data_IF_976803042871
#
_entry.id   IF_976803042871
#
_cell.length_a   1.000
_cell.length_b   1.000
_cell.length_c   1.000
_cell.angle_alpha   90.00
_cell.angle_beta   90.00
_cell.angle_gamma   90.00
#
_symmetry.space_group_name_H-M   'P 1'
#
loop_
_entity.id
_entity.type
_entity.pdbx_description
1 polymer ?
#
# COMPACT_ATOMS: atom_id res chain seq x y z
N UNK A 1 0.51 -27.14 -16.86
CA UNK A 1 1.64 -25.68 -15.84
C UNK A 1 1.15 -24.11 -16.95
N UNK A 2 0.65 -23.73 -15.67
CA UNK A 2 -0.10 -22.11 -16.34
C UNK A 2 0.92 -21.20 -16.28
N UNK A 3 1.19 -20.57 -17.41
CA UNK A 3 2.56 -19.26 -16.99
C UNK A 3 1.66 -17.77 -16.67
N UNK A 4 2.07 -17.30 -15.56
CA UNK A 4 1.19 -16.39 -15.26
C UNK A 4 2.47 -15.11 -15.78
N UNK A 5 1.71 -13.85 -16.50
CA UNK A 5 2.31 -13.35 -17.24
C UNK A 5 2.12 -11.89 -16.51
N UNK A 6 2.78 -10.44 -15.75
CA UNK A 6 2.50 -9.27 -15.46
C UNK A 6 2.63 -8.47 -15.82
N UNK A 7 1.59 -8.08 -16.28
CA UNK A 7 1.70 -6.43 -17.48
C UNK A 7 1.89 -5.18 -16.71
N UNK A 8 1.96 -5.31 -15.73
CA UNK A 8 1.76 -3.56 -15.24
C UNK A 8 3.11 -3.23 -15.13
N UNK A 9 4.30 -4.17 -15.06
CA UNK A 9 5.93 -3.46 -15.48
C UNK A 9 5.55 -2.54 -16.66
N UNK A 10 5.17 -2.62 -17.66
CA UNK A 10 5.07 -1.42 -18.90
C UNK A 10 4.38 -0.14 -18.46
N UNK A 11 3.92 -0.25 -17.90
CA UNK A 11 2.97 1.18 -17.43
C UNK A 11 2.84 1.83 -16.21
N UNK A 12 3.29 3.01 -16.12
CA UNK A 12 3.31 3.55 -14.52
C UNK A 12 1.94 3.90 -14.25
N UNK A 13 1.08 3.33 -13.32
CA UNK A 13 -0.18 3.79 -12.48
C UNK A 13 -1.20 3.59 -13.31
N UNK A 14 -1.37 2.41 -13.32
CA UNK A 14 -3.06 2.25 -13.63
C UNK A 14 -4.28 2.45 -12.48
N UNK A 15 -4.97 3.05 -12.58
CA UNK A 15 -5.83 4.05 -11.86
C UNK A 15 -7.48 3.67 -12.49
N UNK A 16 -7.62 2.74 -13.59
CA UNK A 16 -8.50 2.43 -14.01
C UNK A 16 -9.21 1.09 -14.61
N UNK A 17 -9.93 0.46 -14.40
CA UNK A 17 -10.07 -0.69 -15.27
C UNK A 17 -10.27 -0.35 -16.89
N UNK A 18 -10.68 0.83 -17.14
CA UNK A 18 -10.56 0.68 -18.29
C UNK A 18 -8.64 0.70 -19.16
N UNK A 19 -8.00 1.32 -18.51
CA UNK A 19 -6.31 1.48 -18.18
C UNK A 19 -5.97 0.14 -18.31
N UNK A 20 -6.51 -0.72 -17.80
CA UNK A 20 -6.20 -2.13 -17.46
C UNK A 20 -6.76 -3.00 -19.07
N UNK A 21 -7.87 -2.66 -18.98
CA UNK A 21 -8.52 -3.55 -20.25
C UNK A 21 -7.52 -3.26 -21.62
N UNK A 22 -7.05 -1.74 -21.93
CA UNK A 22 -6.54 -1.17 -22.53
C UNK A 22 -4.67 -1.75 -23.21
N UNK A 23 -3.85 -2.27 -21.72
CA UNK A 23 -3.03 -2.95 -21.55
C UNK A 23 -3.36 -4.31 -22.16
N UNK A 24 -4.63 -5.11 -21.64
CA UNK A 24 -4.65 -6.18 -21.88
C UNK A 24 -5.03 -6.26 -23.29
N UNK A 25 -5.67 -5.80 -23.85
CA UNK A 25 -5.68 -5.30 -24.92
C UNK A 25 -4.33 -5.24 -26.15
N UNK A 26 -3.53 -4.47 -25.53
CA UNK A 26 -2.42 -3.81 -26.41
C UNK A 26 -1.56 -5.48 -26.52
N UNK A 27 -1.34 -5.54 -24.91
CA UNK A 27 0.08 -6.77 -24.90
C UNK A 27 -0.72 -8.29 -25.26
N UNK A 28 -1.81 -8.43 -24.55
CA UNK A 28 -2.63 -10.05 -24.67
C UNK A 28 -3.41 -10.59 -25.49
N UNK A 29 -3.29 -9.52 -26.21
CA UNK A 29 -4.46 -9.38 -27.59
C UNK A 29 -5.91 -9.99 -27.04
N UNK A 30 -6.68 -9.25 -26.01
CA UNK A 30 -8.17 -8.94 -25.42
C UNK A 30 -8.76 -8.42 -26.55
N UNK A 31 -9.82 -9.00 -26.50
CA UNK A 31 -11.26 -8.41 -27.99
C UNK A 31 -12.08 -8.35 -27.35
N UNK A 32 -13.44 -7.98 -28.70
CA UNK A 32 -14.59 -8.32 -28.61
C UNK A 32 -15.04 -9.85 -28.26
N UNK A 33 -15.87 -10.03 -26.92
CA UNK A 33 -16.21 -11.55 -26.71
C UNK A 33 -15.64 -11.57 -25.66
N UNK A 34 -14.14 -11.14 -25.28
CA UNK A 34 -13.27 -11.31 -24.29
C UNK A 34 -14.03 -10.85 -23.05
N UNK A 35 -13.41 -11.76 -21.78
CA UNK A 35 -13.71 -11.52 -20.42
C UNK A 35 -12.43 -11.57 -19.46
N UNK A 36 -12.31 -10.61 -18.64
CA UNK A 36 -11.07 -10.50 -17.56
C UNK A 36 -12.22 -10.51 -16.15
N UNK A 37 -11.26 -11.14 -15.28
CA UNK A 37 -11.89 -11.43 -14.04
C UNK A 37 -11.26 -10.53 -13.15
N UNK A 38 -12.19 -9.92 -12.39
CA UNK A 38 -11.33 -9.08 -11.06
C UNK A 38 -10.61 -10.21 -10.07
N UNK A 39 -9.64 -9.68 -9.40
CA UNK A 39 -9.62 -10.96 -8.50
C UNK A 39 -8.90 -9.61 -7.30
N UNK A 40 -9.54 -10.02 -6.19
CA UNK A 40 -8.96 -9.20 -4.97
C UNK A 40 -8.44 -9.55 -4.00
N UNK A 41 -7.31 -8.94 -3.49
CA UNK A 41 -5.80 -9.98 -2.26
C UNK A 41 -5.87 -8.49 -1.14
N UNK A 42 -5.95 -9.21 0.13
CA UNK A 42 -5.24 -8.58 1.22
C UNK A 42 -4.13 -7.93 1.19
N UNK A 43 -3.35 -6.39 1.12
CA UNK A 43 -2.01 -6.50 1.69
C UNK A 43 -2.25 -5.32 2.60
N UNK A 44 -1.72 -5.86 4.02
CA UNK A 44 -1.59 -5.11 5.12
C UNK A 44 0.05 -4.30 4.99
N UNK A 45 -0.89 -3.29 5.31
CA UNK A 45 0.57 -2.48 5.72
C UNK A 45 1.28 -2.28 6.66
N UNK A 46 2.61 -1.85 6.74
CA UNK A 46 3.50 -1.37 7.72
C UNK A 46 2.52 -1.01 8.74
N UNK A 47 1.40 0.30 8.85
CA UNK A 47 0.44 0.79 10.00
C UNK A 47 -0.15 -0.30 10.71
N UNK A 48 -0.78 -1.23 10.11
CA UNK A 48 -1.62 -2.07 10.59
C UNK A 48 -2.65 -2.46 9.67
N UNK A 49 -2.83 -1.32 8.56
CA UNK A 49 -4.02 -0.79 7.90
C UNK A 49 -4.14 -2.00 6.96
N UNK A 50 -5.51 -2.58 6.64
CA UNK A 50 -5.46 -3.56 5.37
C UNK A 50 -5.97 -2.37 3.97
N UNK A 51 -5.27 -2.45 3.04
CA UNK A 51 -5.55 -2.07 1.72
C UNK A 51 -6.21 -3.82 0.68
N UNK A 52 -6.94 -3.30 -0.45
CA UNK A 52 -7.03 -4.31 -1.31
C UNK A 52 -6.01 -4.07 -2.52
N UNK A 53 -5.32 -4.95 -2.52
CA UNK A 53 -4.51 -5.06 -4.03
C UNK A 53 -5.37 -5.89 -4.79
N UNK A 54 -5.76 -5.09 -6.01
CA UNK A 54 -6.72 -5.09 -7.47
C UNK A 54 -6.05 -5.59 -8.35
N UNK A 55 -6.52 -7.05 -9.17
CA UNK A 55 -5.79 -7.34 -10.68
C UNK A 55 -7.08 -7.89 -11.27
N UNK A 56 -6.53 -7.58 -12.43
CA UNK A 56 -7.57 -8.01 -13.70
C UNK A 56 -6.86 -9.44 -14.26
N UNK A 57 -7.51 -10.35 -14.17
CA UNK A 57 -6.97 -11.73 -14.98
C UNK A 57 -7.37 -12.28 -16.11
N UNK A 58 -6.75 -12.42 -16.90
CA UNK A 58 -7.16 -12.44 -18.61
C UNK A 58 -6.87 -13.82 -18.59
N UNK A 59 -7.16 -14.60 -18.74
CA UNK A 59 -7.11 -16.38 -19.49
C UNK A 59 -7.34 -16.92 -21.06
N UNK A 60 -6.09 -16.80 -21.46
CA UNK A 60 -6.43 -16.96 -23.05
C UNK A 60 -6.06 -18.77 -23.09
N UNK A 61 -6.47 -19.38 -24.05
CA UNK A 61 -6.74 -20.64 -24.41
C UNK A 61 -5.46 -21.78 -24.67
N UNK A 62 -4.33 -20.78 -24.60
CA UNK A 62 -2.79 -21.47 -24.56
C UNK A 62 -2.40 -21.56 -23.15
N UNK A 63 -3.11 -21.76 -22.37
CA UNK A 63 -2.56 -21.87 -20.48
C UNK A 63 -1.90 -20.57 -20.22
N UNK A 64 -2.18 -19.39 -20.86
CA UNK A 64 -1.35 -18.28 -20.44
C UNK A 64 -2.56 -17.55 -19.68
N UNK A 65 -2.21 -16.77 -18.29
CA UNK A 65 -2.95 -16.29 -17.63
C UNK A 65 -2.45 -14.67 -17.32
N UNK A 66 -3.11 -13.55 -18.39
CA UNK A 66 -2.18 -12.34 -18.02
C UNK A 66 -3.15 -11.54 -16.90
N UNK A 67 -1.92 -11.06 -16.06
CA UNK A 67 -2.48 -10.23 -15.01
C UNK A 67 -1.62 -8.98 -14.63
N UNK A 68 -3.22 -7.86 -14.86
CA UNK A 68 -2.76 -6.40 -15.12
C UNK A 68 -3.14 -5.95 -13.10
N UNK A 69 -2.28 -5.73 -12.51
CA UNK A 69 -2.52 -4.94 -10.98
C UNK A 69 -2.87 -3.28 -11.23
N UNK A 70 -3.93 -2.84 -10.45
CA UNK A 70 -4.23 -1.54 -10.44
C UNK A 70 -3.85 -1.10 -8.99
N UNK A 71 -3.58 -0.11 -9.07
CA UNK A 71 -2.96 0.63 -7.69
C UNK A 71 -3.86 -0.22 -6.59
N UNK A 72 -3.55 -0.38 -5.21
CA UNK A 72 -3.85 -0.77 -4.04
C UNK A 72 -4.61 0.18 -3.59
N UNK A 73 -6.22 0.05 -3.07
CA UNK A 73 -7.08 0.79 -2.37
C UNK A 73 -8.25 0.19 -1.20
N UNK A 74 -8.76 1.27 -0.73
CA UNK A 74 -9.87 0.98 0.10
C UNK A 74 -11.31 0.98 -0.56
N UNK A 75 -11.34 2.45 -1.12
CA UNK A 75 -12.27 2.44 -1.81
C UNK A 75 -12.23 2.75 -3.50
N UNK A 76 -13.29 2.29 -4.23
CA UNK A 76 -13.28 2.93 -5.75
C UNK A 76 -14.50 3.27 -6.06
N UNK A 77 -14.49 3.95 -6.99
CA UNK A 77 -16.07 4.62 -7.19
C UNK A 77 -16.08 4.17 -8.79
N UNK A 78 -17.57 4.56 -9.04
CA UNK A 78 -18.03 4.07 -10.34
C UNK A 78 -19.38 4.06 -10.93
N UNK A 79 -20.05 4.31 -12.40
CA UNK A 79 -21.36 4.64 -12.59
C UNK A 79 -21.74 3.82 -12.30
N UNK A 80 -22.99 3.31 -11.60
CA UNK A 80 -24.22 2.52 -11.90
C UNK A 80 -25.02 3.25 -12.32
N UNK A 81 -25.93 2.70 -13.95
CA UNK A 81 -26.81 3.80 -14.53
C UNK A 81 -25.96 5.29 -14.92
N UNK A 82 -26.59 6.05 -14.02
CA UNK A 82 -26.29 7.75 -14.63
C UNK A 82 -25.39 8.15 -12.98
N UNK A 83 -25.53 7.02 -11.97
CA UNK A 83 -25.41 8.40 -10.74
C UNK A 83 -23.52 7.42 -10.33
N UNK A 84 -22.99 8.49 -9.90
CA UNK A 84 -21.06 7.93 -9.77
C UNK A 84 -21.54 7.45 -8.02
N UNK A 85 -20.55 6.09 -7.46
CA UNK A 85 -21.20 5.58 -6.32
C UNK A 85 -20.02 5.17 -5.78
N UNK A 86 -19.94 5.59 -4.44
CA UNK A 86 -18.46 4.99 -4.06
C UNK A 86 -18.91 3.59 -3.11
N UNK A 87 -17.84 2.98 -3.07
CA UNK A 87 -17.98 1.80 -2.43
C UNK A 87 -16.36 0.65 -2.24
N UNK A 88 -16.53 -0.07 -0.97
CA UNK A 88 -15.11 -0.82 -1.01
C UNK A 88 -14.81 -1.75 -2.01
N UNK A 89 -13.50 -1.37 -2.51
CA UNK A 89 -12.63 -2.00 -3.21
C UNK A 89 -12.77 -3.46 -3.39
N UNK A 90 -13.07 -4.19 -2.11
CA UNK A 90 -13.52 -6.05 -1.86
C UNK A 90 -14.58 -5.98 -2.71
N UNK A 91 -15.73 -5.10 -2.81
CA UNK A 91 -16.68 -5.89 -3.58
C UNK A 91 -16.72 -6.12 -5.11
N UNK A 92 -15.54 -5.51 -5.84
CA UNK A 92 -14.95 -5.65 -7.61
C UNK A 92 -14.15 -7.08 -7.19
N UNK A 93 -14.59 -8.29 -6.24
CA UNK A 93 -13.74 -9.47 -6.15
C UNK A 93 -14.66 -9.93 -7.00
N UNK A 94 -14.18 -11.05 -7.56
CA UNK A 94 -14.75 -12.17 -8.59
C UNK A 94 -15.61 -11.11 -10.27
N UNK A 95 -15.74 -9.81 -9.69
CA UNK A 95 -16.47 -9.13 -10.75
C UNK A 95 -15.86 -9.56 -12.03
N UNK A 96 -16.82 -9.86 -12.98
CA UNK A 96 -16.35 -9.83 -14.84
C UNK A 96 -16.44 -8.33 -15.17
N UNK A 97 -15.15 -8.21 -16.06
CA UNK A 97 -15.22 -7.33 -17.02
C UNK A 97 -15.02 -7.85 -18.47
N UNK A 98 -16.13 -6.75 -19.09
CA UNK A 98 -15.87 -7.05 -20.73
C UNK A 98 -15.58 -6.39 -21.44
N UNK A 99 -15.25 -6.35 -22.88
CA UNK A 99 -14.69 -6.06 -24.02
C UNK A 99 -14.71 -4.35 -23.92
N UNK A 100 -16.00 -3.77 -23.31
CA UNK A 100 -16.86 -2.29 -22.94
C UNK A 100 -16.22 -1.81 -22.42
N UNK A 101 -15.73 -2.38 -21.07
CA UNK A 101 -15.79 -1.92 -19.73
C UNK A 101 -16.78 -1.94 -18.86
N UNK A 102 -17.73 -2.66 -18.97
CA UNK A 102 -18.85 -3.38 -17.72
C UNK A 102 -17.86 -3.83 -16.98
N UNK A 103 -18.18 -3.79 -15.87
CA UNK A 103 -17.70 -4.67 -15.17
C UNK A 103 -18.85 -5.50 -14.09
N UNK A 104 -19.39 -6.22 -14.36
CA UNK A 104 -20.60 -7.13 -13.71
C UNK A 104 -20.35 -7.41 -12.26
N UNK A 105 -20.60 -7.32 -11.39
CA UNK A 105 -20.18 -7.50 -9.98
C UNK A 105 -21.14 -8.79 -9.36
N UNK A 106 -20.52 -10.05 -8.44
CA UNK A 106 -21.49 -10.95 -8.14
C UNK A 106 -22.95 -11.21 -7.84
N UNK A 107 -23.27 -9.85 -7.36
CA UNK A 107 -24.44 -9.92 -7.36
C UNK A 107 -25.66 -9.39 -8.26
N UNK A 108 -24.97 -9.63 -9.55
CA UNK A 108 -25.67 -8.91 -11.01
C UNK A 108 -25.77 -7.70 -11.51
N UNK A 109 -25.28 -6.56 -10.40
CA UNK A 109 -25.21 -5.39 -10.89
C UNK A 109 -24.04 -4.70 -11.90
N UNK A 110 -24.09 -4.31 -12.99
CA UNK A 110 -23.59 -3.66 -14.00
C UNK A 110 -23.06 -2.41 -13.65
N UNK A 111 -22.18 -1.87 -13.68
CA UNK A 111 -20.86 -0.78 -13.55
C UNK A 111 -20.00 -0.90 -14.40
N UNK A 112 -19.96 0.89 -14.56
CA UNK A 112 -18.68 1.07 -15.80
C UNK A 112 -18.23 2.09 -15.23
N UNK A 113 -16.93 2.60 -15.85
CA UNK A 113 -15.92 3.86 -15.11
C UNK A 113 -15.68 3.51 -13.93
N UNK A 114 -15.26 2.07 -13.55
CA UNK A 114 -14.37 1.85 -12.60
C UNK A 114 -13.24 2.23 -11.98
N UNK A 115 -12.96 3.27 -10.88
CA UNK A 115 -12.13 3.92 -10.97
C UNK A 115 -11.62 3.56 -9.63
N UNK A 116 -10.09 2.93 -8.98
CA UNK A 116 -9.80 3.25 -8.06
C UNK A 116 -9.08 4.27 -7.40
N UNK A 117 -9.49 4.50 -6.13
CA UNK A 117 -8.87 5.93 -5.13
C UNK A 117 -7.74 5.20 -4.51
N UNK A 118 -6.53 5.22 -5.00
CA UNK A 118 -5.26 4.76 -4.57
C UNK A 118 -5.36 4.74 -2.55
N UNK A 119 -4.97 3.95 -2.64
CA UNK A 119 -4.77 3.94 -0.39
C UNK A 119 -3.21 4.77 -0.57
N UNK A 120 -3.93 6.28 0.24
CA UNK A 120 -2.89 7.17 0.97
C UNK A 120 -1.70 5.79 1.56
N UNK A 121 -0.74 5.17 0.62
CA UNK A 121 -0.03 4.35 1.40
C UNK A 121 1.24 5.56 1.90
N UNK A 122 2.16 5.92 2.69
CA UNK A 122 2.86 6.65 3.00
C UNK A 122 3.85 7.36 1.90
N UNK A 123 3.29 8.16 1.08
CA UNK A 123 3.97 8.50 0.07
C UNK A 123 4.47 10.35 0.18
N UNK A 124 4.32 10.99 0.78
CA UNK A 124 4.75 12.19 1.88
C UNK A 124 4.99 11.55 2.73
N UNK A 125 6.43 10.96 3.62
CA UNK A 125 7.20 11.17 4.71
C UNK A 125 7.78 12.16 4.80
N UNK A 126 7.19 13.10 5.85
CA UNK A 126 7.97 14.54 5.95
C UNK A 126 9.46 14.27 6.83
N UNK A 127 10.50 15.06 6.71
CA UNK A 127 11.70 15.18 7.09
C UNK A 127 11.62 15.11 8.66
N UNK A 128 10.49 15.63 9.21
CA UNK A 128 10.28 15.43 10.86
C UNK A 128 9.63 13.67 10.97
N UNK A 129 8.84 12.93 10.05
CA UNK A 129 8.88 11.77 10.19
C UNK A 129 9.93 10.76 10.22
N UNK A 130 10.71 11.32 9.43
CA UNK A 130 12.14 10.68 8.98
C UNK A 130 12.85 10.60 10.15
N UNK A 131 12.79 12.04 11.11
CA UNK A 131 13.67 12.29 11.92
C UNK A 131 12.75 11.61 13.53
N UNK A 132 11.71 11.29 13.43
CA UNK A 132 11.21 10.47 14.69
C UNK A 132 11.14 9.46 14.06
N UNK A 133 11.90 8.26 13.16
CA UNK A 133 11.51 6.81 13.57
C UNK A 133 12.79 7.04 13.40
N UNK A 134 13.99 7.40 12.55
CA UNK A 134 15.22 7.50 13.03
C UNK A 134 15.88 7.56 14.35
N UNK A 135 15.64 8.16 15.36
CA UNK A 135 15.26 8.21 16.55
C UNK A 135 15.11 7.61 17.15
N UNK A 136 13.73 7.20 17.05
CA UNK A 136 13.62 5.54 17.84
C UNK A 136 13.83 4.23 17.47
N UNK A 137 14.34 4.70 16.24
CA UNK A 137 15.44 2.82 16.10
C UNK A 137 16.90 3.03 16.73
N UNK A 138 17.45 4.53 16.84
CA UNK A 138 18.61 4.68 17.42
C UNK A 138 18.36 4.23 18.92
N UNK A 139 17.67 5.48 19.75
CA UNK A 139 17.12 5.12 20.99
C UNK A 139 16.72 3.63 21.40
N UNK A 140 16.16 2.91 20.43
CA UNK A 140 15.61 1.46 20.56
C UNK A 140 17.32 0.01 20.05
N UNK A 141 18.83 0.89 20.24
CA UNK A 141 19.59 0.18 19.48
C UNK A 141 19.23 -1.10 18.56
N UNK A 142 18.65 -0.78 17.33
CA UNK A 142 18.13 -1.50 16.22
C UNK A 142 18.72 -1.45 14.84
N UNK A 143 19.52 -0.44 14.78
CA UNK A 143 19.91 -0.05 13.30
C UNK A 143 20.11 -0.86 12.66
N UNK A 144 21.18 -2.19 13.32
CA UNK A 144 21.28 -2.96 12.41
C UNK A 144 20.50 -4.07 11.97
N UNK A 145 19.25 -3.89 12.33
CA UNK A 145 18.11 -4.96 11.92
C UNK A 145 17.03 -4.10 11.06
N UNK A 146 17.28 -2.77 11.40
CA UNK A 146 15.89 -1.81 11.07
C UNK A 146 16.37 -1.36 9.88
N UNK A 147 17.74 -0.80 9.26
CA UNK A 147 18.27 -0.04 7.75
C UNK A 147 18.80 -2.05 7.42
N UNK A 148 18.57 -1.95 5.79
CA UNK A 148 18.85 -3.36 5.28
C UNK A 148 18.89 -2.27 4.15
N UNK A 149 20.53 -2.49 3.18
CA UNK A 149 20.12 -2.46 1.55
C UNK A 149 20.05 -3.71 0.53
N UNK A 150 19.50 -3.50 -0.75
CA UNK A 150 18.91 -4.56 -1.14
C UNK A 150 20.50 -5.74 -1.73
N UNK A 151 20.57 -6.58 -1.57
CA UNK A 151 21.28 -7.30 -1.94
C UNK A 151 22.66 -7.08 -2.89
N UNK A 152 23.93 -6.76 -3.12
CA UNK A 152 24.47 -6.58 -4.33
C UNK A 152 25.03 -5.42 -3.79
N UNK A 153 24.81 -4.50 -2.89
CA UNK A 153 25.17 -3.10 -2.19
C UNK A 153 26.45 -3.16 -1.32
N UNK A 154 27.89 -3.32 -1.81
CA UNK A 154 28.96 -3.31 -1.01
C UNK A 154 29.49 -1.99 -0.97
N UNK A 155 29.53 -1.47 0.67
CA UNK A 155 29.50 -0.16 0.76
C UNK A 155 30.32 0.01 1.70
N UNK A 156 30.78 0.55 2.70
CA UNK A 156 31.82 0.73 3.70
C UNK A 156 30.69 0.37 5.14
N UNK A 157 30.16 1.55 5.52
CA UNK A 157 29.04 1.37 6.34
C UNK A 157 27.45 1.58 5.63
N UNK A 158 27.36 0.25 5.70
CA UNK A 158 25.48 -0.16 5.39
C UNK A 158 24.33 0.68 6.16
N UNK A 159 24.68 0.92 7.09
CA UNK A 159 24.37 1.53 8.28
C UNK A 159 23.76 2.61 8.03
N UNK A 160 24.85 3.65 7.99
CA UNK A 160 25.04 5.07 7.49
C UNK A 160 24.26 4.98 5.85
N UNK A 161 24.70 4.22 4.82
CA UNK A 161 24.24 4.81 3.99
C UNK A 161 22.67 4.14 3.66
N UNK A 162 22.38 3.52 4.26
CA UNK A 162 20.64 2.56 4.24
C UNK A 162 19.85 3.70 5.05
N UNK A 163 20.65 4.40 6.03
CA UNK A 163 19.85 5.42 7.05
C UNK A 163 19.52 6.69 6.06
N UNK A 164 20.96 7.28 5.31
CA UNK A 164 20.81 7.90 4.02
C UNK A 164 19.65 7.97 3.47
N UNK A 165 19.54 7.13 2.80
CA UNK A 165 19.12 6.44 1.49
C UNK A 165 17.11 6.55 1.93
N UNK A 166 17.03 6.61 3.39
CA UNK A 166 15.88 6.06 3.77
C UNK A 166 15.49 4.61 3.78
N UNK A 167 16.06 3.63 3.50
CA UNK A 167 16.50 1.86 2.89
C UNK A 167 15.90 1.43 4.63
N UNK A 168 14.54 1.47 4.69
CA UNK A 168 14.12 0.29 6.29
C UNK A 168 13.84 -0.83 5.95
N UNK A 169 14.14 -1.67 6.62
CA UNK A 169 13.31 -3.08 6.55
C UNK A 169 12.08 -2.87 7.55
N UNK A 170 10.86 -2.67 7.42
CA UNK A 170 9.40 -2.55 7.90
C UNK A 170 9.30 -3.91 8.43
N UNK A 171 9.65 -5.17 8.01
CA UNK A 171 9.27 -6.29 9.43
C UNK A 171 9.84 -6.24 10.40
N UNK A 172 11.54 -5.23 10.53
CA UNK A 172 11.98 -5.13 11.45
C UNK A 172 11.34 -4.35 12.93
N UNK A 173 11.03 -3.27 11.90
CA UNK A 173 10.30 -2.40 12.58
C UNK A 173 9.33 -2.81 13.30
N UNK A 174 8.06 -3.77 12.80
CA UNK A 174 6.91 -3.82 13.40
C UNK A 174 7.58 -4.77 14.45
N UNK A 175 8.59 -5.45 14.66
CA UNK A 175 8.67 -6.62 15.87
C UNK A 175 10.22 -5.61 16.67
N UNK A 176 9.93 -4.21 16.73
CA UNK A 176 11.00 -3.52 17.19
C UNK A 176 10.55 -3.79 18.63
N UNK A 177 11.31 -4.46 19.62
CA UNK A 177 11.54 -4.70 21.22
C UNK A 177 12.05 -3.51 21.30
N UNK A 178 11.78 -3.02 22.94
CA UNK A 178 12.24 -1.87 23.72
C UNK A 178 12.04 -0.21 22.73
N UNK A 179 10.74 -0.17 22.05
CA UNK A 179 10.27 1.33 21.66
C UNK A 179 10.22 1.72 22.77
N UNK A 180 10.99 2.90 22.82
CA UNK A 180 11.00 4.20 24.26
C UNK A 180 9.91 4.57 24.15
N UNK A 181 9.57 5.23 25.93
CA UNK A 181 8.34 5.70 25.61
C UNK A 181 8.49 7.14 25.17
N UNK A 182 7.33 7.87 24.84
CA UNK A 182 6.77 9.28 23.87
C UNK A 182 7.69 10.12 24.01
N UNK A 183 7.89 10.64 25.46
CA UNK A 183 8.67 11.90 26.06
C UNK A 183 10.24 11.30 26.05
N UNK A 184 10.83 9.91 26.19
CA UNK A 184 12.10 9.94 25.59
C UNK A 184 12.37 10.34 24.61
N UNK A 185 11.30 10.10 23.25
CA UNK A 185 11.47 10.36 22.25
C UNK A 185 11.44 11.70 21.78
N UNK A 186 10.71 12.54 22.34
CA UNK A 186 10.16 13.91 22.15
C UNK A 186 11.96 14.66 23.08
N UNK A 187 12.28 14.31 24.10
CA UNK A 187 13.36 14.58 24.54
C UNK A 187 14.66 14.61 23.66
N UNK A 188 14.48 13.19 23.26
CA UNK A 188 16.22 12.74 22.43
C UNK A 188 16.02 14.00 21.24
N UNK A 189 15.01 13.77 20.88
CA UNK A 189 14.74 15.19 19.53
C UNK A 189 15.05 16.27 19.66
N UNK A 190 14.32 17.30 20.69
CA UNK A 190 14.98 18.44 21.32
C UNK A 190 16.53 18.42 21.63
N UNK A 191 16.92 17.38 22.55
CA UNK A 191 18.69 17.67 22.31
C UNK A 191 19.55 17.55 21.38
N UNK A 192 19.08 16.86 19.84
CA UNK A 192 19.97 16.78 18.64
C UNK A 192 19.34 18.50 17.90
N UNK A 193 18.21 18.42 18.17
CA UNK A 193 17.97 19.81 17.46
C UNK A 193 16.80 21.12 18.70
N UNK A 194 17.91 21.88 19.46
CA UNK A 194 17.31 22.80 20.29
C UNK A 194 16.96 24.02 19.92
N UNK A 195 16.90 24.32 18.79
CA UNK A 195 16.58 25.32 17.94
C UNK A 195 15.01 24.73 17.68
N UNK A 196 14.49 24.04 17.78
CA UNK A 196 12.93 23.44 16.93
C UNK A 196 12.32 23.50 17.62
N UNK A 197 10.71 23.50 16.83
CA UNK A 197 9.91 23.61 17.95
C UNK A 197 9.03 22.06 18.48
N UNK A 198 9.26 22.15 19.74
CA UNK A 198 8.51 20.92 20.40
C UNK A 198 7.57 20.38 19.80
N UNK A 199 7.81 19.01 19.16
CA UNK A 199 7.19 18.14 18.77
C UNK A 199 6.09 17.50 19.65
N UNK A 200 4.99 17.10 19.33
CA UNK A 200 3.96 16.72 20.07
C UNK A 200 3.88 15.38 20.17
N UNK A 201 4.04 14.43 21.56
CA UNK A 201 4.04 12.98 21.48
C UNK A 201 2.84 12.51 20.28
N UNK A 202 1.78 13.57 20.35
CA UNK A 202 0.80 12.41 19.33
C UNK A 202 0.94 12.15 18.28
N UNK A 203 2.01 13.66 17.65
CA UNK A 203 2.66 13.60 16.54
C UNK A 203 3.37 12.34 16.31
N UNK A 204 4.61 12.12 17.46
CA UNK A 204 5.26 11.52 17.77
C UNK A 204 4.34 9.49 17.57
N UNK A 205 3.07 9.72 17.92
CA UNK A 205 2.73 8.25 17.96
C UNK A 205 2.15 8.26 17.08
N UNK A 206 1.51 8.95 16.12
CA UNK A 206 1.12 8.92 14.48
C UNK A 206 1.80 8.58 13.67
N UNK A 207 2.91 9.00 13.63
CA UNK A 207 4.23 9.11 13.00
C UNK A 207 4.57 7.22 13.01
N UNK A 208 4.70 6.55 14.45
CA UNK A 208 5.17 5.44 14.68
C UNK A 208 3.99 4.57 14.19
N UNK A 209 2.88 4.69 14.60
CA UNK A 209 1.97 3.59 13.75
C UNK A 209 2.00 3.92 12.64
N UNK A 210 2.06 5.17 11.68
CA UNK A 210 2.53 5.13 10.02
C UNK A 210 3.96 3.88 10.00
N UNK A 211 4.70 4.20 10.06
CA UNK A 211 5.68 2.90 10.35
C UNK A 211 5.56 1.87 10.71
N UNK A 212 4.57 1.32 11.54
CA UNK A 212 4.35 -0.18 11.84
C UNK A 212 5.30 -0.27 13.60
N UNK A 213 5.58 1.01 13.68
CA UNK A 213 6.38 0.55 15.12
C UNK A 213 5.87 0.41 16.43
N UNK A 214 4.75 0.94 15.89
CA UNK A 214 3.66 1.08 17.47
C UNK A 214 2.36 1.48 17.20
N UNK A 215 1.67 0.32 16.95
CA UNK A 215 -0.18 0.27 16.90
C UNK A 215 -0.46 1.03 17.92
N UNK A 216 -1.40 1.66 17.26
CA UNK A 216 -2.66 2.83 18.68
C UNK A 216 -3.44 0.97 19.04
N UNK A 217 -2.94 0.52 20.12
CA UNK A 217 -4.02 -0.04 21.15
C UNK A 217 -5.49 0.29 21.03
N UNK A 218 -6.09 -0.13 20.49
CA UNK A 218 -7.71 -0.24 20.29
C UNK A 218 -8.64 0.15 21.97
N UNK A 219 -8.95 2.05 22.19
CA UNK A 219 -9.60 2.00 23.48
C UNK A 219 -10.38 1.45 23.25
N UNK A 220 -10.50 0.30 24.73
CA UNK A 220 -11.83 -0.16 25.05
C UNK A 220 -13.00 0.58 24.80
N UNK A 221 -13.89 0.11 24.03
CA UNK A 221 -15.10 1.26 24.15
C UNK A 221 -15.43 0.99 25.46
N UNK A 222 -15.82 2.22 26.43
CA UNK A 222 -16.92 2.50 27.59
C UNK A 222 -18.00 2.14 26.75
N UNK A 223 -18.69 0.51 27.28
CA UNK A 223 -20.26 -0.18 27.25
C UNK A 223 -20.29 1.21 28.25
N UNK A 224 -21.25 2.14 27.69
CA UNK A 224 -22.27 3.26 28.15
C UNK A 224 -23.81 2.10 28.88
N UNK A 225 -23.65 1.72 30.26
CA UNK A 225 -24.54 1.46 30.67
C UNK A 225 -25.28 2.10 31.36
#
# INVERSE_FOLDING_TARGET
>A
MTVHINLSDCKPYLLSVADAIATLSDEAGFQSGDQARITCGDLTLPSGETVTLTGLFFERGNRHVYTVWLRSSKTCHARYRSELIDFDTTELADAIVDSDVNATLIDGRVIRAVQIAPAKLPYETTDLDWRIVHQTISSAKAEDRCYALPAGFDVPDLVATARELNLLNYSALRDLDNVPFLKVIQGDLLKHNPNSKVVSEQKISDTLSKFGIRHKRARPRRTTI
#
